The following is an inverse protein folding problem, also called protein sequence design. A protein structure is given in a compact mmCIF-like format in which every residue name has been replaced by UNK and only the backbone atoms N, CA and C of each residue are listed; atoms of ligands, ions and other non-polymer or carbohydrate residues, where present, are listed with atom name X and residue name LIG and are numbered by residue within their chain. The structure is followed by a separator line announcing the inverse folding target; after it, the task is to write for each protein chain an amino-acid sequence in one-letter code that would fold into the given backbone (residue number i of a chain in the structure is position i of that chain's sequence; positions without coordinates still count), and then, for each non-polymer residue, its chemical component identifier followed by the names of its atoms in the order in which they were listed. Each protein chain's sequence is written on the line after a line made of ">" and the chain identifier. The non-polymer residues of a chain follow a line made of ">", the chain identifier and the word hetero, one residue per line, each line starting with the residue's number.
data_IF_443271000053
#
_entry.id   IF_443271000053
#
_cell.length_a   1.000
_cell.length_b   1.000
_cell.length_c   1.000
_cell.angle_alpha   90.00
_cell.angle_beta   90.00
_cell.angle_gamma   90.00
#
_symmetry.space_group_name_H-M   'P 1'
#
loop_
_entity.id
_entity.type
_entity.pdbx_description
1 polymer ?
#
# COMPACT_ATOMS: atom_id res chain seq x y z
N UNK A 1 2.32 17.05 -11.07
CA UNK A 1 2.20 15.48 -11.37
C UNK A 1 3.70 15.05 -12.07
N UNK A 2 4.43 14.39 -11.64
CA UNK A 2 5.44 14.05 -11.83
C UNK A 2 5.73 13.30 -13.78
N UNK A 3 6.41 13.60 -14.26
CA UNK A 3 6.58 13.28 -15.65
C UNK A 3 6.59 11.33 -15.69
N UNK A 4 6.72 10.57 -14.67
CA UNK A 4 6.26 9.58 -14.51
C UNK A 4 5.14 8.99 -14.96
N UNK A 5 4.66 9.88 -13.36
CA UNK A 5 3.17 10.16 -13.64
C UNK A 5 2.22 10.65 -14.90
N UNK A 6 2.54 11.37 -15.58
CA UNK A 6 2.01 11.52 -16.81
C UNK A 6 1.86 10.46 -17.51
N UNK A 7 3.63 9.49 -17.96
CA UNK A 7 3.95 9.00 -18.42
C UNK A 7 2.97 7.25 -18.68
N UNK A 8 2.54 7.40 -17.13
CA UNK A 8 1.27 6.26 -17.01
C UNK A 8 0.02 5.87 -17.78
N UNK A 9 0.00 7.15 -18.47
CA UNK A 9 -1.64 6.81 -19.42
C UNK A 9 -1.84 5.39 -19.57
N UNK A 10 -3.78 5.29 -19.19
CA UNK A 10 -4.23 4.25 -19.78
C UNK A 10 -4.30 2.43 -19.42
N UNK A 11 -2.62 2.42 -19.41
CA UNK A 11 -2.36 0.70 -18.76
C UNK A 11 -2.38 0.83 -17.81
N UNK A 12 -1.79 2.05 -16.57
CA UNK A 12 -1.93 2.40 -14.83
C UNK A 12 -3.59 1.64 -14.92
N UNK A 13 -4.70 2.82 -15.25
CA UNK A 13 -5.34 2.71 -14.89
C UNK A 13 -6.26 1.39 -15.11
N UNK A 14 -5.91 0.86 -16.03
CA UNK A 14 -6.79 -0.69 -16.89
C UNK A 14 -5.99 -1.87 -15.41
N UNK A 15 -5.27 -1.99 -15.15
CA UNK A 15 -4.37 -2.64 -13.91
C UNK A 15 -5.08 -2.02 -12.37
N UNK A 16 -5.08 -0.54 -12.60
CA UNK A 16 -5.74 -0.32 -11.00
C UNK A 16 -7.26 -1.31 -11.04
N UNK A 17 -8.03 -0.99 -11.88
CA UNK A 17 -9.14 -1.29 -12.30
C UNK A 17 -9.21 -2.55 -12.41
N UNK A 18 -8.49 -3.53 -12.46
CA UNK A 18 -8.93 -4.71 -12.67
C UNK A 18 -8.39 -5.09 -10.86
N UNK A 19 -7.04 -4.66 -9.98
CA UNK A 19 -7.27 -4.71 -8.87
C UNK A 19 -8.12 -4.48 -7.90
N UNK A 20 -8.80 -3.08 -8.16
CA UNK A 20 -10.32 -2.60 -7.24
C UNK A 20 -10.96 -3.31 -7.73
N UNK A 21 -11.46 -3.80 -9.09
CA UNK A 21 -12.54 -5.13 -9.32
C UNK A 21 -12.38 -5.91 -8.71
N UNK A 22 -10.80 -7.28 -8.24
CA UNK A 22 -10.93 -8.27 -8.08
C UNK A 22 -11.11 -8.28 -6.41
N UNK A 23 -10.52 -7.12 -5.83
CA UNK A 23 -11.24 -6.70 -4.28
C UNK A 23 -12.53 -6.46 -3.87
N UNK A 24 -13.15 -5.65 -4.64
CA UNK A 24 -14.53 -5.80 -4.84
C UNK A 24 -15.05 -7.45 -5.14
N UNK A 25 -14.76 -8.14 -5.65
CA UNK A 25 -15.47 -9.20 -6.09
C UNK A 25 -15.17 -9.86 -5.18
N UNK A 26 -14.01 -10.27 -4.57
CA UNK A 26 -13.65 -10.99 -3.08
C UNK A 26 -14.26 -10.48 -1.85
N UNK A 27 -14.35 -9.68 -1.45
CA UNK A 27 -15.60 -8.98 -0.28
C UNK A 27 -16.74 -9.28 -0.74
N UNK A 28 -17.30 -9.50 -1.76
CA UNK A 28 -17.94 -10.33 -2.16
C UNK A 28 -18.65 -11.59 -1.85
N UNK A 29 -17.44 -12.35 -2.33
CA UNK A 29 -17.63 -13.69 -2.55
C UNK A 29 -17.48 -14.10 -0.76
N UNK A 30 -16.84 -13.17 0.26
CA UNK A 30 -16.23 -13.52 1.26
C UNK A 30 -17.80 -13.61 2.70
N UNK A 31 -18.81 -12.85 2.22
CA UNK A 31 -20.03 -12.46 2.56
C UNK A 31 -20.80 -13.54 2.70
N UNK A 32 -20.76 -15.06 1.53
CA UNK A 32 -21.37 -15.58 0.85
C UNK A 32 -21.54 -16.64 2.05
N UNK A 33 -19.40 -16.94 2.62
CA UNK A 33 -18.75 -17.92 3.20
C UNK A 33 -19.33 -17.99 5.13
N UNK A 34 -19.77 -16.96 5.11
CA UNK A 34 -20.00 -16.56 7.32
C UNK A 34 -18.76 -17.06 7.63
N UNK A 35 -17.68 -17.73 8.13
CA UNK A 35 -16.73 -18.33 8.50
C UNK A 35 -15.35 -16.76 8.74
N UNK A 36 -15.39 -16.07 7.93
CA UNK A 36 -14.42 -15.05 8.15
C UNK A 36 -14.31 -13.83 7.25
N UNK A 37 -15.43 -13.10 7.86
CA UNK A 37 -15.80 -11.40 7.34
C UNK A 37 -14.87 -10.52 8.43
N UNK A 38 -13.65 -10.05 7.72
CA UNK A 38 -12.90 -9.27 8.28
C UNK A 38 -13.40 -7.74 7.54
N UNK A 39 -13.29 -6.69 8.19
CA UNK A 39 -13.58 -5.68 7.97
C UNK A 39 -13.44 -5.21 6.69
N UNK A 40 -14.29 -4.69 6.28
CA UNK A 40 -13.91 -4.06 4.11
C UNK A 40 -14.46 -2.70 4.70
N UNK A 41 -13.63 -1.46 4.40
CA UNK A 41 -13.78 -0.31 5.07
C UNK A 41 -13.50 0.78 3.81
N UNK A 42 -14.80 2.05 3.73
CA UNK A 42 -14.37 3.27 2.63
C UNK A 42 -14.41 4.24 3.21
N UNK A 43 -13.46 5.11 3.66
CA UNK A 43 -13.85 6.54 4.16
C UNK A 43 -14.72 7.50 3.75
N UNK A 44 -15.75 8.07 4.11
CA UNK A 44 -16.91 9.21 3.57
C UNK A 44 -15.59 10.48 2.88
N UNK A 45 -14.75 10.72 2.68
CA UNK A 45 -14.47 11.73 1.82
C UNK A 45 -13.99 10.85 0.64
N UNK A 46 -14.36 9.81 0.47
CA UNK A 46 -14.35 8.46 -0.93
C UNK A 46 -15.52 8.95 -1.58
N UNK A 47 -16.64 8.80 -1.26
CA UNK A 47 -18.09 9.10 -0.87
C UNK A 47 -18.82 10.45 -1.08
N UNK A 48 -18.16 11.21 -0.98
CA UNK A 48 -18.55 12.68 -0.67
C UNK A 48 -19.69 13.28 -1.78
N UNK A 49 -19.22 12.58 -2.84
CA UNK A 49 -20.45 12.97 -3.92
C UNK A 49 -21.50 12.00 -3.91
N UNK A 50 -21.69 10.47 -3.55
CA UNK A 50 -22.79 9.75 -3.91
C UNK A 50 -23.80 9.94 -2.49
N UNK A 51 -24.77 10.16 -3.12
CA UNK A 51 -26.33 10.17 -1.98
C UNK A 51 -26.73 9.18 -1.85
N UNK A 52 -26.68 8.93 -0.56
CA UNK A 52 -26.18 7.64 0.40
C UNK A 52 -27.64 6.87 0.22
N UNK A 53 -28.53 6.94 -0.64
CA UNK A 53 -30.21 6.21 -0.43
C UNK A 53 -30.03 5.35 -0.39
N UNK A 54 -29.15 4.66 -1.99
CA UNK A 54 -29.02 3.68 -2.40
C UNK A 54 -28.46 2.80 -2.13
N UNK A 55 -28.33 1.50 -1.43
CA UNK A 55 -27.30 0.23 -0.91
C UNK A 55 -27.75 -0.51 -1.71
N UNK A 56 -27.99 0.18 -3.41
CA UNK A 56 -27.87 -1.33 -4.40
C UNK A 56 -26.71 -1.39 -5.16
N UNK A 57 -26.57 -2.20 -5.97
CA UNK A 57 -25.26 -2.32 -7.32
C UNK A 57 -24.94 -1.15 -7.83
N UNK A 58 -25.68 -0.02 -8.07
CA UNK A 58 -25.64 1.39 -8.60
C UNK A 58 -24.03 1.95 -7.21
N UNK A 59 -24.63 1.62 -5.81
CA UNK A 59 -23.83 2.47 -4.78
C UNK A 59 -22.29 1.57 -5.08
N UNK A 60 -21.86 0.50 -5.85
CA UNK A 60 -20.85 -0.60 -6.05
C UNK A 60 -20.01 -0.13 -7.20
N UNK A 61 -20.92 0.11 -8.44
CA UNK A 61 -20.52 0.99 -9.35
C UNK A 61 -19.58 2.07 -8.70
N UNK A 62 -20.22 3.08 -9.18
CA UNK A 62 -19.98 4.22 -8.55
C UNK A 62 -18.92 4.88 -7.73
N UNK A 63 -19.10 3.84 -6.28
CA UNK A 63 -17.64 3.68 -5.54
C UNK A 63 -16.57 2.83 -5.84
N UNK A 64 -16.73 1.45 -7.16
CA UNK A 64 -15.81 2.07 -7.69
C UNK A 64 -15.09 2.91 -9.00
N UNK A 65 -15.97 3.21 -9.57
CA UNK A 65 -15.49 4.19 -10.42
C UNK A 65 -14.81 5.76 -9.70
N UNK A 66 -15.23 5.97 -8.72
CA UNK A 66 -14.20 6.90 -7.49
C UNK A 66 -13.24 6.26 -7.39
N UNK A 67 -12.82 5.13 -6.64
CA UNK A 67 -11.70 4.63 -6.25
C UNK A 67 -10.42 4.63 -7.34
N UNK A 68 -11.02 4.11 -8.37
CA UNK A 68 -10.25 4.12 -9.65
C UNK A 68 -9.73 5.51 -10.16
N UNK A 69 -10.48 6.52 -9.64
CA UNK A 69 -10.28 7.88 -10.34
C UNK A 69 -9.10 8.16 -9.09
N UNK A 70 -9.59 7.96 -8.12
CA UNK A 70 -8.49 8.47 -7.11
C UNK A 70 -7.09 7.57 -6.88
N UNK A 71 -7.22 6.20 -7.15
CA UNK A 71 -5.84 5.52 -7.26
C UNK A 71 -4.90 5.17 -8.26
N UNK A 72 -5.70 5.78 -9.43
CA UNK A 72 -5.20 6.30 -10.50
C UNK A 72 -3.76 6.35 -10.99
N UNK A 73 -3.28 7.24 -9.84
CA UNK A 73 -1.52 7.49 -10.00
C UNK A 73 -0.55 6.73 -9.75
N UNK A 74 0.21 7.56 -9.35
CA UNK A 74 1.49 5.91 -8.89
C UNK A 74 1.25 5.67 -7.47
N UNK A 75 1.48 4.41 -7.58
CA UNK A 75 1.34 3.71 -6.20
C UNK A 75 2.84 3.16 -5.84
N UNK A 76 2.96 3.76 -4.30
CA UNK A 76 3.87 3.43 -3.73
C UNK A 76 3.76 2.44 -2.84
N UNK A 77 4.51 1.92 -2.07
CA UNK A 77 4.72 0.40 -1.23
C UNK A 77 5.26 0.96 -0.48
N UNK A 78 4.92 1.46 1.25
CA UNK A 78 6.13 1.68 2.14
C UNK A 78 6.30 0.58 2.77
N UNK A 79 7.88 -0.38 2.77
CA UNK A 79 8.44 -1.33 3.00
C UNK A 79 9.09 -1.36 4.64
N UNK A 80 8.99 -2.35 5.05
CA UNK A 80 10.10 -2.41 5.92
C UNK A 80 11.63 -2.81 5.03
N UNK A 81 12.47 -2.49 6.06
CA UNK A 81 13.70 -2.56 5.97
C UNK A 81 14.03 -4.33 5.93
N UNK A 82 14.65 -5.02 5.04
CA UNK A 82 15.10 -6.21 4.65
C UNK A 82 13.99 -7.44 4.16
N UNK A 83 12.61 -6.75 4.78
CA UNK A 83 11.54 -7.67 4.34
C UNK A 83 11.48 -8.81 4.30
N UNK A 84 10.52 -9.07 5.61
CA UNK A 84 10.19 -10.70 6.21
C UNK A 84 9.27 -10.93 5.53
N UNK A 85 8.60 -11.97 4.88
CA UNK A 85 7.26 -12.69 5.00
C UNK A 85 6.16 -12.30 5.88
N UNK A 86 6.74 -12.66 7.37
CA UNK A 86 5.66 -11.68 8.38
C UNK A 86 5.46 -10.30 8.68
N UNK A 87 6.08 -9.69 7.77
CA UNK A 87 6.62 -8.05 8.33
C UNK A 87 7.27 -7.23 7.23
N UNK A 88 6.30 -7.30 5.76
CA UNK A 88 6.41 -6.81 4.90
C UNK A 88 6.27 -5.23 4.44
N UNK A 89 5.19 -5.15 5.18
CA UNK A 89 4.99 -3.75 4.74
C UNK A 89 5.19 -2.87 6.32
N UNK A 90 5.46 -1.52 6.19
CA UNK A 90 5.36 -0.50 7.28
C UNK A 90 4.01 -0.55 7.73
N UNK A 91 3.97 -0.45 9.32
CA UNK A 91 3.19 -0.71 10.47
C UNK A 91 2.01 0.31 9.84
N UNK A 92 0.70 -0.21 9.94
CA UNK A 92 -0.35 0.82 9.99
C UNK A 92 -1.14 0.24 11.88
N UNK A 93 -1.40 1.78 12.45
CA UNK A 93 -2.22 0.95 14.07
C UNK A 93 -3.59 1.30 13.63
N UNK A 94 -4.50 0.65 13.62
CA UNK A 94 -6.18 0.66 13.79
C UNK A 94 -6.98 0.64 15.35
N UNK A 95 -7.20 1.79 15.78
CA UNK A 95 -8.06 1.63 17.12
C UNK A 95 -7.23 1.02 18.38
N UNK A 96 -5.81 1.62 18.22
CA UNK A 96 -4.65 1.09 18.90
C UNK A 96 -4.10 -0.27 18.62
N UNK A 97 -4.23 -1.40 17.67
CA UNK A 97 -4.42 -2.35 17.11
C UNK A 97 -3.29 -2.44 15.94
N UNK A 98 -2.21 -2.66 16.24
CA UNK A 98 -1.51 -3.13 14.82
C UNK A 98 -1.84 -4.07 13.83
N UNK A 99 -2.26 -3.46 12.51
CA UNK A 99 -2.57 -4.12 11.55
C UNK A 99 -1.57 -5.27 10.97
N UNK A 100 -2.03 -6.65 10.48
CA UNK A 100 -0.75 -7.52 9.99
C UNK A 100 -0.52 -6.57 8.71
N UNK A 101 0.89 -7.15 8.62
CA UNK A 101 1.66 -6.23 7.67
C UNK A 101 2.59 -7.62 6.79
N UNK A 102 2.00 -8.91 6.41
CA UNK A 102 2.79 -10.01 5.56
C UNK A 102 2.69 -10.15 4.10
N UNK A 103 3.37 -10.50 3.56
CA UNK A 103 3.47 -11.02 2.73
C UNK A 103 2.94 -12.08 2.01
N UNK A 104 1.75 -12.33 1.16
CA UNK A 104 1.24 -12.93 0.13
C UNK A 104 0.15 -13.00 -0.66
N UNK A 105 0.19 -13.44 -1.75
CA UNK A 105 -0.84 -13.25 -2.67
C UNK A 105 -1.90 -13.17 -1.90
N UNK A 106 -2.94 -11.42 -3.11
CA UNK A 106 -3.91 -10.39 -2.43
C UNK A 106 -3.28 -9.68 -1.47
N UNK A 107 -2.33 -9.77 -0.73
CA UNK A 107 -2.07 -8.75 0.09
C UNK A 107 -1.28 -7.35 -0.57
N UNK A 108 -2.08 -6.30 0.26
CA UNK A 108 -1.76 -5.33 -0.66
C UNK A 108 -1.33 -4.08 0.16
N UNK A 109 -0.68 -3.12 0.90
CA UNK A 109 -0.64 -1.40 1.29
C UNK A 109 0.13 -0.94 0.13
N UNK A 110 -1.04 -0.04 -0.18
CA UNK A 110 -0.09 0.99 -1.45
C UNK A 110 -0.84 2.53 -0.58
N UNK A 111 0.13 3.58 -1.21
CA UNK A 111 0.15 5.22 -1.07
C UNK A 111 0.01 5.13 -2.30
N UNK A 112 -0.90 6.63 -3.03
CA UNK A 112 -0.95 7.04 -3.92
C UNK A 112 -1.09 8.61 -3.74
N UNK A 113 -0.99 9.67 -4.50
CA UNK A 113 -0.80 11.03 -4.42
C UNK A 113 -1.46 11.55 -5.08
N UNK A 114 -2.73 12.46 -4.83
CA UNK A 114 -3.11 13.13 -6.21
C UNK A 114 -3.99 14.54 -5.44
N UNK A 115 -3.51 15.43 -6.15
CA UNK A 115 -3.70 16.72 -5.62
C UNK A 115 -3.64 17.23 -4.46
N UNK A 116 -4.28 17.56 -3.09
CA UNK A 116 -3.87 18.00 -1.94
C UNK A 116 -4.25 16.81 -1.04
N UNK A 117 -4.05 15.15 -1.44
CA UNK A 117 -4.72 14.13 -0.72
C UNK A 117 -3.65 13.22 -0.97
N UNK A 118 -3.40 12.13 -0.11
CA UNK A 118 -2.84 11.09 0.48
C UNK A 118 -4.11 10.01 0.40
N UNK A 119 -4.04 8.70 -0.51
CA UNK A 119 -4.54 7.72 -0.30
C UNK A 119 -4.18 6.65 -0.08
N UNK A 120 -4.53 5.72 0.86
CA UNK A 120 -3.97 4.43 1.68
C UNK A 120 -4.83 3.27 1.49
N UNK A 121 -4.60 2.16 0.77
CA UNK A 121 -4.99 0.81 0.24
C UNK A 121 -4.83 -0.22 1.44
N UNK A 122 -5.12 -0.74 1.69
CA UNK A 122 -4.65 -1.72 2.88
C UNK A 122 -5.95 -2.93 2.43
N UNK A 123 -5.13 -3.92 1.96
CA UNK A 123 -6.16 -5.16 1.47
C UNK A 123 -5.43 -6.56 2.31
N UNK A 124 -5.97 -7.35 2.62
CA UNK A 124 -5.62 -9.03 3.25
C UNK A 124 -6.61 -10.09 2.86
N UNK A 125 -6.38 -10.59 2.64
CA UNK A 125 -6.77 -12.10 2.30
C UNK A 125 -6.11 -13.34 2.90
N UNK A 126 -7.08 -14.09 3.67
CA UNK A 126 -6.46 -15.89 3.90
C UNK A 126 -7.20 -17.22 2.70
N UNK A 127 -6.33 -17.68 2.51
CA UNK A 127 -6.97 -19.03 1.54
C UNK A 127 -6.85 -19.98 2.74
N UNK A 128 -7.96 -20.68 2.73
CA UNK A 128 -8.00 -21.98 3.29
C UNK A 128 -9.22 -22.88 2.24
N UNK A 129 -8.82 -23.91 2.31
CA UNK A 129 -9.66 -25.16 1.58
C UNK A 129 -9.83 -24.50 0.10
N UNK A 130 -8.79 -24.10 -0.87
CA UNK A 130 -9.06 -23.58 -1.84
C UNK A 130 -10.25 -22.32 -1.75
N UNK A 131 -10.44 -21.87 -0.32
CA UNK A 131 -11.55 -20.36 -0.76
C UNK A 131 -10.89 -19.49 -0.13
N UNK A 132 -11.45 -17.91 -0.70
CA UNK A 132 -10.50 -17.01 -0.30
C UNK A 132 -11.64 -16.25 0.27
N UNK A 133 -10.85 -15.80 1.74
CA UNK A 133 -11.74 -14.80 2.61
C UNK A 133 -10.86 -13.49 2.72
N UNK A 134 -11.97 -12.33 2.89
CA UNK A 134 -11.59 -10.87 3.36
C UNK A 134 -11.09 -10.94 4.71
N UNK A 135 -9.87 -10.47 5.23
CA UNK A 135 -9.25 -10.51 6.40
C UNK A 135 -9.26 -8.80 7.00
N UNK A 136 -8.99 -8.05 6.04
CA UNK A 136 -9.66 -6.48 6.05
C UNK A 136 -9.61 -6.01 4.60
N UNK A 137 -10.21 -4.70 4.61
CA UNK A 137 -9.74 -3.89 3.41
C UNK A 137 -10.01 -2.19 3.67
N UNK A 138 -9.07 -1.89 3.75
CA UNK A 138 -9.45 -0.42 3.71
C UNK A 138 -8.94 0.80 2.63
N UNK A 139 -10.12 1.72 2.03
CA UNK A 139 -9.51 2.49 1.06
C UNK A 139 -9.92 3.50 2.11
N UNK A 140 -8.69 5.01 2.79
CA UNK A 140 -8.56 5.29 3.40
C UNK A 140 -8.20 7.20 2.56
N UNK A 141 -8.55 7.66 2.98
CA UNK A 141 -7.72 9.69 2.27
C UNK A 141 -7.55 10.33 3.21
N UNK A 142 -6.21 11.07 3.22
CA UNK A 142 -6.08 11.84 4.45
C UNK A 142 -5.87 13.00 3.56
N UNK A 143 -5.82 14.26 3.82
CA UNK A 143 -5.54 15.71 3.09
C UNK A 143 -4.12 15.41 3.88
N UNK A 144 -2.78 16.39 2.82
CA UNK A 144 -1.63 16.34 3.13
C UNK A 144 -1.49 17.25 4.01
N UNK A 145 -2.30 18.41 4.92
CA UNK A 145 -2.39 19.14 5.91
C UNK A 145 -2.74 17.92 7.09
N UNK A 146 -3.77 17.31 6.98
CA UNK A 146 -3.66 16.33 8.25
C UNK A 146 -1.83 15.38 8.52
N UNK A 147 -1.18 15.07 7.37
CA UNK A 147 0.13 14.44 7.54
C UNK A 147 1.33 15.39 8.29
N UNK A 148 2.20 14.62 9.63
CA UNK A 148 3.09 15.21 9.65
C UNK A 148 4.07 14.79 8.46
N UNK A 149 5.17 15.60 8.63
CA UNK A 149 5.67 15.50 7.06
C UNK A 149 7.33 16.25 8.09
N UNK A 150 8.02 14.86 8.20
CA UNK A 150 9.94 15.22 8.56
C UNK A 150 10.29 15.01 7.31
N UNK A 151 11.10 15.74 6.97
CA UNK A 151 12.24 15.74 5.32
C UNK A 151 14.05 15.91 6.09
N UNK A 152 14.76 14.93 5.62
CA UNK A 152 15.90 15.88 5.20
C UNK A 152 16.56 15.12 4.45
N UNK A 153 17.82 15.13 4.15
CA UNK A 153 18.63 14.79 2.91
C UNK A 153 18.63 13.57 2.37
N UNK A 154 18.17 12.27 3.36
CA UNK A 154 18.37 11.11 3.52
C UNK A 154 17.39 10.31 3.96
N UNK A 155 16.45 11.01 4.43
CA UNK A 155 15.29 10.67 4.90
C UNK A 155 13.97 11.44 4.63
N UNK A 156 12.56 10.54 4.60
CA UNK A 156 10.81 11.77 4.62
C UNK A 156 10.48 10.65 5.08
N UNK A 157 9.89 11.32 6.20
CA UNK A 157 8.68 10.23 6.76
C UNK A 157 7.58 10.98 6.83
N UNK A 158 6.35 10.13 6.38
CA UNK A 158 5.05 10.68 6.42
C UNK A 158 4.09 10.48 7.83
N UNK A 159 3.48 10.83 8.55
CA UNK A 159 3.08 10.37 10.22
C UNK A 159 1.84 10.86 9.88
N UNK A 160 1.06 10.13 10.94
CA UNK A 160 -0.39 10.36 11.17
C UNK A 160 -0.55 9.69 12.47
N UNK A 161 -1.14 10.70 13.25
CA UNK A 161 -1.40 9.94 14.94
C UNK A 161 -3.10 10.23 14.81
N UNK A 162 -3.68 9.44 15.86
CA UNK A 162 -5.27 8.80 16.07
C UNK A 162 -6.20 9.54 15.11
N UNK A 163 -5.63 9.57 13.57
CA UNK A 163 -6.77 10.20 12.88
C UNK A 163 -7.87 9.16 12.69
N UNK A 164 -9.16 9.84 13.36
CA UNK A 164 -10.69 9.55 12.99
C UNK A 164 -10.76 9.54 11.86
N UNK A 165 -11.60 8.42 11.21
CA UNK A 165 -11.92 8.40 9.76
C UNK A 165 -13.43 7.74 10.08
N UNK A 166 -14.37 8.28 9.22
CA UNK A 166 -15.38 8.11 8.94
C UNK A 166 -15.84 7.35 8.10
N UNK A 167 -16.84 6.32 7.82
CA UNK A 167 -17.08 5.64 6.58
C UNK A 167 -17.96 4.45 6.55
N UNK A 168 -18.02 3.80 5.77
CA UNK A 168 -18.58 2.78 5.67
C UNK A 168 -18.33 1.47 5.88
N UNK A 169 -18.66 0.23 6.40
CA UNK A 169 -18.79 -1.05 6.35
C UNK A 169 -18.95 -1.78 5.17
N UNK A 170 -18.34 -1.94 4.69
CA UNK A 170 -18.60 -2.57 2.92
C UNK A 170 -18.82 -3.97 2.78
N UNK A 171 -19.32 -4.71 4.38
CA UNK A 171 -20.08 -6.15 4.19
C UNK A 171 -21.27 -5.71 4.70
N UNK A 172 -21.24 -5.09 6.05
CA UNK A 172 -22.89 -4.60 6.51
C UNK A 172 -23.61 -3.04 5.92
N UNK A 173 -23.09 -2.45 5.06
CA UNK A 173 -23.66 -1.48 5.02
C UNK A 173 -23.65 -0.41 5.72
N UNK A 174 -23.57 -0.59 7.26
CA UNK A 174 -23.21 0.04 8.00
C UNK A 174 -22.18 1.26 8.44
N UNK A 175 -22.73 2.58 8.92
CA UNK A 175 -21.52 3.28 9.19
C UNK A 175 -20.92 2.80 10.31
N UNK A 176 -19.84 3.48 10.06
CA UNK A 176 -18.81 3.06 11.52
C UNK A 176 -17.44 4.19 11.06
N UNK A 177 -16.78 4.38 12.93
CA UNK A 177 -15.52 5.53 12.77
C UNK A 177 -14.25 4.56 13.70
N UNK A 178 -13.29 4.80 13.13
CA UNK A 178 -12.06 4.33 12.85
C UNK A 178 -11.04 5.31 13.23
N UNK A 179 -9.71 4.91 14.21
CA UNK A 179 -8.48 5.67 14.44
C UNK A 179 -7.28 5.20 13.83
N UNK A 180 -6.81 5.85 13.01
CA UNK A 180 -5.92 5.51 11.84
C UNK A 180 -4.30 6.00 12.39
N UNK A 181 -3.40 5.57 12.75
CA UNK A 181 -1.94 5.89 12.79
C UNK A 181 -1.31 4.92 12.10
N UNK A 182 -0.04 5.79 11.70
CA UNK A 182 1.31 5.28 10.65
C UNK A 182 2.28 6.37 10.96
N UNK A 183 3.32 5.27 10.36
CA UNK A 183 4.74 6.89 10.20
C UNK A 183 5.71 5.77 9.26
N UNK A 184 5.44 5.85 7.79
CA UNK A 184 6.05 5.91 6.96
C UNK A 184 7.32 6.35 6.47
N UNK A 185 8.50 5.58 6.92
CA UNK A 185 9.46 6.55 6.28
C UNK A 185 10.28 5.80 5.13
N UNK A 186 10.93 6.91 4.12
CA UNK A 186 11.89 6.48 3.07
C UNK A 186 12.50 6.71 3.43
N UNK A 187 13.57 5.79 3.52
CA UNK A 187 15.11 6.47 3.74
C UNK A 187 16.07 6.39 2.26
N UNK A 188 17.03 7.04 1.11
CA UNK A 188 18.15 7.16 1.02
C UNK A 188 18.29 5.57 0.36
N UNK A 189 17.87 4.63 -0.88
CA UNK A 189 17.91 3.31 -1.34
C UNK A 189 19.36 3.23 -1.84
N UNK A 190 20.36 4.10 -1.83
CA UNK A 190 21.41 3.83 -3.42
C UNK A 190 22.70 2.85 -2.38
N UNK A 191 22.91 2.83 -0.99
CA UNK A 191 23.83 2.38 -0.54
C UNK A 191 23.29 1.24 0.78
N UNK A 192 21.98 0.86 0.19
CA UNK A 192 21.39 0.13 1.14
C UNK A 192 20.97 -0.98 0.68
N UNK A 193 21.90 -1.67 -0.55
CA UNK A 193 21.04 -3.28 -1.57
C UNK A 193 22.31 -3.63 -0.98
N UNK A 194 21.61 -4.68 -0.65
CA UNK A 194 22.87 -5.87 -0.39
C UNK A 194 22.21 -7.19 -0.88
N UNK A 195 23.49 -7.65 -1.40
CA UNK A 195 23.08 -9.30 -2.31
C UNK A 195 22.37 -10.09 -1.42
N UNK A 196 21.45 -11.03 -1.47
CA UNK A 196 21.25 -11.70 -0.63
C UNK A 196 21.58 -12.51 0.29
N UNK A 197 22.83 -13.30 -1.09
CA UNK A 197 23.86 -14.37 -0.37
C UNK A 197 24.79 -13.47 0.68
N UNK A 198 25.35 -12.14 -0.04
CA UNK A 198 25.98 -11.12 1.09
C UNK A 198 25.70 -11.51 2.40
N UNK A 199 24.53 -11.19 2.46
CA UNK A 199 23.51 -10.63 3.93
C UNK A 199 23.42 -11.70 4.85
N UNK A 200 23.69 -12.78 4.52
CA UNK A 200 23.59 -14.19 5.79
C UNK A 200 24.46 -13.72 6.55
N UNK A 201 25.61 -13.08 6.69
CA UNK A 201 26.89 -13.49 7.34
C UNK A 201 26.69 -12.29 8.39
N UNK A 202 25.52 -10.82 7.97
CA UNK A 202 25.60 -9.37 8.92
C UNK A 202 25.03 -9.74 9.87
N UNK A 203 25.72 -9.27 11.02
CA UNK A 203 24.70 -8.76 12.31
C UNK A 203 23.41 -8.57 12.11
N UNK A 204 22.95 -7.64 11.67
CA UNK A 204 21.53 -6.59 11.15
C UNK A 204 20.49 -8.37 10.35
N UNK A 205 21.36 -8.69 9.41
CA UNK A 205 20.80 -10.03 9.26
C UNK A 205 19.90 -11.39 10.33
N UNK A 206 21.23 -11.47 11.34
CA UNK A 206 20.43 -12.38 12.78
C UNK A 206 19.80 -11.28 13.59
N UNK A 207 20.13 -10.12 13.70
CA UNK A 207 19.02 -9.21 14.54
C UNK A 207 17.58 -9.74 14.05
N UNK A 208 17.65 -9.69 12.64
CA UNK A 208 16.19 -9.48 12.13
C UNK A 208 15.53 -10.78 11.72
N UNK A 209 16.12 -11.73 11.89
CA UNK A 209 15.79 -13.20 11.66
C UNK A 209 15.81 -13.92 12.32
N UNK A 210 16.98 -13.90 13.62
CA UNK A 210 17.42 -14.73 14.79
C UNK A 210 15.34 -14.90 14.97
N UNK A 211 15.02 -16.60 15.10
CA UNK A 211 14.36 -17.30 15.61
C UNK A 211 13.05 -17.21 15.11
N UNK A 212 12.90 -16.73 13.74
CA UNK A 212 11.97 -16.79 12.56
C UNK A 212 12.29 -17.86 12.45
N UNK A 213 10.97 -18.58 11.64
CA UNK A 213 10.42 -19.86 11.06
C UNK A 213 10.74 -19.94 9.27
N UNK A 214 11.20 -18.84 9.19
CA UNK A 214 11.58 -18.46 7.32
C UNK A 214 12.90 -17.51 6.97
N UNK A 215 13.89 -18.12 7.57
CA UNK A 215 15.14 -17.71 7.35
C UNK A 215 15.69 -16.92 6.00
N UNK A 216 14.91 -17.09 5.04
CA UNK A 216 15.05 -16.10 3.96
C UNK A 216 14.76 -15.12 3.88
N UNK A 217 15.58 -13.89 3.46
CA UNK A 217 14.29 -12.48 2.87
C UNK A 217 14.01 -12.77 1.46
N UNK A 218 13.10 -12.24 1.32
CA UNK A 218 12.47 -11.63 0.45
C UNK A 218 12.94 -11.33 -0.77
N UNK A 219 14.02 -11.82 -1.55
CA UNK A 219 14.47 -11.12 -2.64
C UNK A 219 12.84 -11.23 -3.91
N UNK A 220 12.71 -9.99 -4.95
CA UNK A 220 12.13 -9.86 -5.41
C UNK A 220 13.04 -11.08 -6.58
N UNK A 221 12.04 -11.52 -7.56
CA UNK A 221 13.14 -12.77 -8.30
C UNK A 221 14.26 -12.12 -9.31
N UNK A 222 13.97 -11.24 -9.56
CA UNK A 222 14.85 -10.38 -10.93
C UNK A 222 16.18 -9.37 -10.05
N UNK A 223 15.96 -9.58 -8.70
CA UNK A 223 16.85 -8.64 -8.24
C UNK A 223 18.07 -9.00 -7.47
N UNK A 224 17.99 -10.39 -6.74
CA UNK A 224 18.87 -11.08 -5.72
C UNK A 224 19.56 -10.27 -4.91
N UNK A 225 18.78 -8.66 -4.47
CA UNK A 225 19.07 -8.08 -3.45
C UNK A 225 18.04 -7.76 -2.48
N UNK A 226 18.45 -6.96 -1.59
CA UNK A 226 17.82 -6.49 -0.45
C UNK A 226 18.08 -5.34 -0.11
N UNK A 227 17.11 -4.48 0.12
CA UNK A 227 17.30 -3.05 0.60
C UNK A 227 17.01 -3.34 2.50
N UNK A 228 18.36 -2.87 3.00
CA UNK A 228 18.64 -2.65 4.54
C UNK A 228 17.81 -1.58 5.40
N UNK A 229 17.22 -0.66 4.36
CA UNK A 229 16.51 0.24 5.11
C UNK A 229 15.02 0.40 4.92
N UNK A 230 14.65 0.83 5.66
CA UNK A 230 12.83 0.89 5.32
C UNK A 230 12.39 2.52 4.36
N UNK A 231 12.05 1.93 3.55
CA UNK A 231 11.59 2.67 1.62
C UNK A 231 10.36 2.43 1.68
N UNK A 232 9.94 3.63 0.88
CA UNK A 232 8.95 3.38 0.07
C UNK A 232 9.32 2.39 -1.59
N UNK A 233 8.72 1.64 -2.22
CA UNK A 233 8.73 1.31 -3.93
C UNK A 233 7.85 1.65 -4.18
N UNK A 234 7.95 1.29 -5.76
CA UNK A 234 7.11 1.71 -6.89
C UNK A 234 6.07 0.27 -6.60
N UNK A 235 5.22 0.34 -7.07
CA UNK A 235 4.11 -0.77 -6.86
C UNK A 235 4.78 -2.05 -7.51
N UNK A 236 4.64 -3.44 -7.65
CA UNK A 236 5.23 -4.29 -8.64
C UNK A 236 4.86 -4.24 -10.32
N UNK A 237 3.25 -3.69 -10.72
CA UNK A 237 2.77 -3.05 -11.60
C UNK A 237 3.36 -1.98 -12.20
N UNK A 238 4.24 -0.95 -11.38
CA UNK A 238 4.72 -0.07 -12.71
C UNK A 238 6.30 -0.49 -12.37
N UNK A 239 7.21 -1.10 -11.29
CA UNK A 239 8.07 -1.39 -11.52
C UNK A 239 8.59 -2.56 -12.42
N UNK A 240 7.91 -3.41 -12.71
CA UNK A 240 8.11 -4.32 -13.70
C UNK A 240 7.97 -3.51 -14.90
N UNK A 241 7.68 -2.37 -15.48
CA UNK A 241 7.60 -1.73 -16.38
C UNK A 241 8.90 -0.86 -16.70
N UNK A 242 9.58 -0.82 -15.31
CA UNK A 242 10.76 0.34 -15.51
C UNK A 242 11.27 0.89 -17.02
N UNK A 243 11.52 0.23 -18.05
CA UNK A 243 12.45 0.47 -19.10
C UNK A 243 10.80 1.41 -19.83
N UNK A 244 9.78 1.29 -19.66
CA UNK A 244 8.86 2.25 -20.62
C UNK A 244 9.11 3.24 -19.53
N UNK A 245 9.05 3.62 -18.48
CA UNK A 245 9.75 5.12 -17.94
C UNK A 245 10.61 5.35 -17.92
N UNK A 246 11.84 5.10 -19.11
CA UNK A 246 12.93 5.94 -19.58
C UNK A 246 14.10 5.16 -18.25
N UNK A 247 13.91 4.04 -17.39
CA UNK A 247 15.24 3.90 -16.48
C UNK A 247 15.86 2.24 -17.16
N UNK A 248 16.81 2.77 -17.26
CA UNK A 248 18.01 1.47 -17.92
C UNK A 248 17.89 0.56 -16.70
N UNK A 249 17.36 0.55 -15.55
CA UNK A 249 17.22 -0.92 -14.47
C UNK A 249 16.26 -0.70 -13.33
N UNK A 250 15.87 -1.77 -12.47
CA UNK A 250 14.96 -1.63 -11.37
C UNK A 250 15.60 -0.40 -10.41
N UNK A 251 17.37 -0.49 -10.14
CA UNK A 251 17.03 -0.12 -9.23
C UNK A 251 17.57 1.22 -9.46
N UNK A 252 17.92 1.39 -10.41
CA UNK A 252 17.64 3.13 -10.60
C UNK A 252 16.46 3.82 -10.91
N UNK A 253 15.42 3.24 -11.25
CA UNK A 253 13.50 2.97 -10.92
C UNK A 253 13.62 3.56 -9.34
N UNK A 254 14.42 2.50 -8.64
CA UNK A 254 14.05 2.51 -7.23
C UNK A 254 14.54 3.69 -6.62
N UNK A 255 16.09 4.26 -7.07
CA UNK A 255 16.63 5.61 -6.34
C UNK A 255 15.48 6.78 -6.70
N UNK A 256 15.00 6.61 -8.08
CA UNK A 256 13.87 7.79 -8.40
C UNK A 256 12.57 8.30 -7.32
N UNK A 257 12.59 7.06 -6.66
CA UNK A 257 11.34 7.66 -5.47
C UNK A 257 11.72 8.16 -4.49
N UNK A 258 12.87 8.42 -4.40
CA UNK A 258 12.72 9.69 -3.56
C UNK A 258 12.53 10.95 -3.96
N UNK A 259 12.97 11.17 -5.32
CA UNK A 259 12.56 12.73 -5.74
C UNK A 259 11.06 12.43 -6.57
N UNK A 260 10.41 11.54 -6.70
CA UNK A 260 8.93 11.28 -7.01
C UNK A 260 7.86 11.41 -6.03
N UNK A 261 8.66 10.85 -4.75
CA UNK A 261 7.84 11.56 -3.14
C UNK A 261 8.14 12.77 -2.69
N UNK A 262 8.99 13.48 -3.03
CA UNK A 262 9.43 14.96 -3.15
C UNK A 262 8.22 15.76 -3.24
N UNK A 263 8.13 15.64 -5.07
CA UNK A 263 7.46 15.83 -5.88
C UNK A 263 6.05 16.00 -5.30
N UNK A 264 5.54 14.53 -5.30
CA UNK A 264 4.24 14.30 -4.60
C UNK A 264 3.84 15.13 -3.19
N UNK A 265 5.21 15.10 -2.55
CA UNK A 265 4.78 15.78 -1.17
C UNK A 265 4.65 17.18 -1.28
N UNK A 266 5.28 17.89 -2.51
CA UNK A 266 5.43 19.33 -2.45
C UNK A 266 6.91 19.82 -1.75
N UNK A 267 8.23 18.61 -1.17
CA UNK A 267 9.28 19.34 -0.58
C UNK A 267 10.05 19.24 -1.55
N UNK A 268 10.85 20.97 -1.25
CA UNK A 268 11.95 21.45 -2.20
C UNK A 268 13.29 20.23 -1.59
#
# INVERSE_FOLDING_TARGET
>A
MCDVCNKLGEEHRSKVDSIISSIFQRIENSRSSNEYNGAAFIDSNFLSSLDMQDINEKFKQESKGILINEFNHVWFEPRMQLQLPSNFYQSVILDGQKLRSDWASGWLRVVSFSGSYMYLLIHALATKEDKEYNLFTYFLSFKLSELTLEKNDVKIKISIKDAAKEGIDLQSGSRSSHKFSFSFVHQKTENSFVPADRLQSSGLFKSVYAGKVAPKPLTFDWMKYVITVPHFSFHSIIHQRYKEFGFASPIEMQHAVTGCLKECLNLE
#
